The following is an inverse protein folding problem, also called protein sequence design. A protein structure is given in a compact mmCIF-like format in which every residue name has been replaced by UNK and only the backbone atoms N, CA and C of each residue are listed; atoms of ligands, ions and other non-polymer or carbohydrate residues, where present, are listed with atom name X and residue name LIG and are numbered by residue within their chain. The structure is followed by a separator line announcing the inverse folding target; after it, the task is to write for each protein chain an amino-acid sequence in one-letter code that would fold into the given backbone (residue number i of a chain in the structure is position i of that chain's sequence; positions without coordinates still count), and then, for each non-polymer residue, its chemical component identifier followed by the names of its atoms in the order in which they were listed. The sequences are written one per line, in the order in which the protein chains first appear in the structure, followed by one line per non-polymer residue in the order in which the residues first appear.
data_IF_488567329858
#
_entry.id   IF_488567329858
#
_cell.length_a   1.000
_cell.length_b   1.000
_cell.length_c   1.000
_cell.angle_alpha   90.00
_cell.angle_beta   90.00
_cell.angle_gamma   90.00
#
_symmetry.space_group_name_H-M   'P 1'
#
loop_
_entity.id
_entity.type
_entity.pdbx_description
1 polymer ?
#
# COMPACT_ATOMS: atom_id res chain seq x y z
N UNK A 1 -11.80 63.08 -19.68
CA UNK A 1 -13.18 63.76 -19.64
C UNK A 1 -14.05 63.41 -19.65
N UNK A 2 -14.51 63.93 -18.42
CA UNK A 2 -14.93 64.51 -17.27
C UNK A 2 -15.82 63.70 -16.05
N UNK A 3 -15.25 63.29 -15.07
CA UNK A 3 -15.11 64.36 -13.88
C UNK A 3 -16.50 65.30 -13.75
N UNK A 4 -17.42 64.66 -12.96
CA UNK A 4 -17.92 65.97 -12.00
C UNK A 4 -18.31 65.39 -10.06
N UNK A 5 -17.37 65.71 -9.29
CA UNK A 5 -18.19 66.88 -8.50
C UNK A 5 -18.33 66.34 -7.27
N UNK A 6 -18.10 66.32 -6.03
CA UNK A 6 -17.83 66.28 -4.69
C UNK A 6 -18.91 67.04 -3.80
N UNK A 7 -19.53 67.04 -2.97
CA UNK A 7 -20.24 67.87 -2.11
C UNK A 7 -19.79 66.86 -0.62
N UNK A 8 -19.86 67.12 1.16
CA UNK A 8 -19.59 68.05 1.57
C UNK A 8 -19.19 67.42 2.63
N UNK A 9 -18.63 67.65 3.70
CA UNK A 9 -18.13 67.20 5.19
C UNK A 9 -19.00 67.28 6.08
N UNK A 10 -18.98 66.52 7.15
CA UNK A 10 -19.94 66.79 8.28
C UNK A 10 -19.28 65.83 9.58
N UNK A 11 -18.46 65.95 10.57
CA UNK A 11 -18.47 65.58 11.66
C UNK A 11 -18.82 66.42 12.77
N UNK A 12 -19.57 65.60 13.76
CA UNK A 12 -18.83 65.20 14.98
C UNK A 12 -19.22 64.17 15.78
N UNK A 13 -18.62 62.99 16.05
CA UNK A 13 -18.68 62.00 16.80
C UNK A 13 -18.83 62.92 18.30
N UNK A 14 -20.06 62.14 19.11
CA UNK A 14 -19.36 60.95 20.44
C UNK A 14 -20.51 59.98 20.09
N UNK A 15 -19.89 58.81 20.42
CA UNK A 15 -20.33 57.52 21.59
C UNK A 15 -21.58 56.91 21.22
N UNK A 16 -20.99 55.24 20.25
CA UNK A 16 -22.15 54.64 20.75
C UNK A 16 -22.01 53.21 20.02
N UNK A 17 -21.48 52.24 20.72
CA UNK A 17 -21.99 50.81 20.24
C UNK A 17 -20.79 50.06 19.64
N UNK A 18 -20.38 49.11 20.14
CA UNK A 18 -19.31 47.98 19.55
C UNK A 18 -20.65 47.12 18.43
N UNK A 19 -20.22 46.49 17.60
CA UNK A 19 -20.57 45.29 17.36
C UNK A 19 -19.43 44.45 16.09
N UNK A 20 -17.97 44.22 15.77
CA UNK A 20 -17.91 43.33 15.63
C UNK A 20 -18.16 42.36 14.09
N UNK A 21 -17.01 42.28 13.11
CA UNK A 21 -17.00 41.61 12.23
C UNK A 21 -15.79 41.79 11.71
N UNK A 22 -14.83 41.26 12.18
CA UNK A 22 -13.49 41.00 12.00
C UNK A 22 -13.39 39.82 10.51
N UNK A 23 -12.97 39.61 9.80
CA UNK A 23 -13.02 38.23 8.55
C UNK A 23 -11.58 37.94 9.29
N UNK A 24 -11.07 36.82 10.43
CA UNK A 24 -9.96 36.26 10.43
C UNK A 24 -9.47 34.86 9.58
N UNK A 25 -8.21 35.07 8.80
CA UNK A 25 -8.74 33.31 8.17
C UNK A 25 -7.90 32.36 9.04
N UNK A 26 -8.89 31.72 9.42
CA UNK A 26 -8.52 30.19 10.02
C UNK A 26 -7.40 29.47 9.14
N UNK A 27 -6.14 29.82 10.35
CA UNK A 27 -5.63 28.96 10.62
C UNK A 27 -6.07 27.73 10.97
N UNK A 28 -6.15 26.69 9.60
CA UNK A 28 -6.27 25.55 9.93
C UNK A 28 -4.72 24.59 10.40
N UNK A 29 -5.08 24.88 11.95
CA UNK A 29 -4.15 23.86 12.94
C UNK A 29 -3.97 22.79 12.46
N UNK A 30 -3.12 21.86 11.65
CA UNK A 30 -2.43 20.43 11.01
C UNK A 30 -2.70 20.11 12.90
N UNK A 31 -3.87 19.00 12.68
CA UNK A 31 -3.88 18.13 14.11
C UNK A 31 -2.17 17.80 13.95
N UNK A 32 -1.46 18.04 14.76
CA UNK A 32 -0.42 17.30 15.28
C UNK A 32 -1.23 16.14 15.97
N UNK A 33 -0.73 14.87 15.19
CA UNK A 33 -1.05 13.64 15.95
C UNK A 33 -0.34 13.64 17.03
N UNK A 34 -0.65 13.67 18.14
CA UNK A 34 -0.28 13.73 19.59
C UNK A 34 0.48 12.32 19.37
N UNK A 35 1.45 12.43 19.27
CA UNK A 35 1.72 10.45 19.69
C UNK A 35 1.80 10.29 20.85
N UNK A 36 0.46 9.69 21.52
CA UNK A 36 0.01 9.68 23.04
C UNK A 36 0.73 7.68 22.85
N UNK A 37 1.94 7.76 23.58
CA UNK A 37 2.51 6.78 23.41
C UNK A 37 1.86 6.72 24.97
N UNK A 38 0.98 5.93 25.47
CA UNK A 38 0.51 5.87 26.95
C UNK A 38 1.52 5.79 27.64
N UNK A 39 1.30 6.46 29.03
CA UNK A 39 2.05 6.26 29.97
C UNK A 39 2.24 5.18 30.88
N UNK A 40 1.13 4.49 30.67
CA UNK A 40 0.58 2.96 30.94
C UNK A 40 1.87 1.88 30.63
N UNK A 41 2.55 2.14 29.39
CA UNK A 41 3.45 1.51 28.93
C UNK A 41 4.75 1.23 29.49
N UNK A 42 5.47 2.48 29.93
CA UNK A 42 6.32 3.28 30.65
C UNK A 42 6.36 2.47 32.60
N UNK A 43 5.19 2.12 32.84
CA UNK A 43 4.65 2.07 34.39
C UNK A 43 4.55 0.40 34.18
N UNK A 44 4.28 -0.32 33.32
CA UNK A 44 3.76 -1.85 33.29
C UNK A 44 4.54 -2.66 33.65
N UNK A 45 4.43 -3.88 34.66
CA UNK A 45 5.83 -4.59 34.84
C UNK A 45 6.28 -5.45 33.67
N UNK A 46 7.14 -5.80 33.80
CA UNK A 46 7.38 -6.80 32.69
C UNK A 46 6.80 -8.16 32.69
N UNK A 47 5.67 -9.14 33.32
CA UNK A 47 5.07 -9.98 33.42
C UNK A 47 3.99 -9.31 32.28
N UNK A 48 3.38 -8.47 33.05
CA UNK A 48 2.40 -7.32 31.76
C UNK A 48 2.29 -6.94 30.65
N UNK A 49 3.76 -6.48 30.15
CA UNK A 49 4.45 -6.19 29.14
C UNK A 49 4.90 -7.35 28.41
N UNK A 50 5.54 -8.54 28.45
CA UNK A 50 5.63 -10.01 28.04
C UNK A 50 4.03 -10.28 27.25
N UNK A 51 2.86 -10.24 28.21
CA UNK A 51 1.71 -10.86 27.94
C UNK A 51 0.66 -9.88 26.84
N UNK A 52 1.41 -8.77 26.90
CA UNK A 52 1.03 -7.59 25.80
C UNK A 52 1.63 -8.18 24.10
N UNK A 53 3.31 -8.31 24.67
CA UNK A 53 3.79 -8.87 23.62
C UNK A 53 3.35 -10.65 22.63
N UNK A 54 3.15 -10.74 24.09
CA UNK A 54 2.41 -12.36 22.89
C UNK A 54 1.10 -12.05 22.38
N UNK A 55 0.08 -11.26 22.57
CA UNK A 55 -1.14 -10.71 22.65
C UNK A 55 -0.70 -10.59 21.11
N UNK A 56 -0.18 -9.37 21.01
CA UNK A 56 0.14 -8.71 19.59
C UNK A 56 1.02 -9.43 18.66
N UNK A 57 1.57 -10.93 19.34
CA UNK A 57 2.53 -11.53 18.09
C UNK A 57 1.54 -12.25 17.88
N UNK A 58 0.27 -12.96 18.20
CA UNK A 58 -0.83 -13.90 18.33
C UNK A 58 -2.12 -13.13 17.01
N UNK A 59 -1.81 -11.47 17.15
CA UNK A 59 -2.44 -10.60 16.65
C UNK A 59 -2.19 -10.96 15.08
N UNK A 60 -0.39 -10.77 15.15
CA UNK A 60 0.20 -10.65 13.67
C UNK A 60 0.45 -12.27 12.85
N UNK A 61 0.57 -13.18 13.98
CA UNK A 61 0.18 -14.37 13.28
C UNK A 61 -1.24 -14.42 12.26
N UNK A 62 -2.25 -14.00 13.30
CA UNK A 62 -3.76 -14.09 12.28
C UNK A 62 -3.83 -13.19 11.36
N UNK A 63 -3.10 -11.85 10.96
CA UNK A 63 -2.81 -11.21 9.97
C UNK A 63 -2.28 -11.53 8.85
N UNK A 64 -1.31 -12.44 9.20
CA UNK A 64 -0.56 -13.39 8.48
C UNK A 64 -1.26 -14.39 7.38
N UNK A 65 -2.28 -14.92 8.43
CA UNK A 65 -2.89 -16.46 7.64
C UNK A 65 -4.01 -15.41 6.95
N UNK A 66 -4.58 -14.65 7.47
CA UNK A 66 -5.96 -13.85 7.10
C UNK A 66 -5.64 -13.55 5.80
N UNK A 67 -4.17 -12.74 5.43
CA UNK A 67 -3.92 -11.90 4.08
C UNK A 67 -3.31 -13.27 2.98
N UNK A 68 -2.71 -14.56 3.77
CA UNK A 68 -2.54 -15.75 2.71
C UNK A 68 -4.29 -16.52 2.10
N UNK A 69 -5.03 -16.59 3.08
CA UNK A 69 -6.27 -16.98 2.30
C UNK A 69 -6.97 -15.79 1.31
N UNK A 70 -6.92 -14.76 1.67
CA UNK A 70 -7.46 -13.86 0.90
C UNK A 70 -6.67 -13.55 -0.41
N UNK A 71 -5.90 -14.09 -0.51
CA UNK A 71 -4.46 -14.14 -1.78
C UNK A 71 -4.71 -15.55 -2.59
N UNK A 72 -4.90 -16.69 -1.84
CA UNK A 72 -5.21 -17.83 -2.88
C UNK A 72 -5.87 -17.86 -3.72
N UNK A 73 -7.30 -17.00 -3.81
CA UNK A 73 -8.25 -16.74 -4.73
C UNK A 73 -7.80 -15.76 -6.28
N UNK A 74 -7.92 -17.07 -6.94
CA UNK A 74 -7.43 -15.91 -8.15
C UNK A 74 -8.52 -15.38 -8.75
N UNK A 75 -7.98 -14.24 -9.59
CA UNK A 75 -9.27 -13.37 -9.81
C UNK A 75 -9.20 -13.15 -11.61
N UNK A 76 -7.53 -13.67 -11.90
CA UNK A 76 -7.85 -13.26 -13.58
C UNK A 76 -7.68 -14.26 -14.21
N UNK A 77 -8.99 -14.32 -15.03
CA UNK A 77 -8.88 -15.67 -16.03
C UNK A 77 -7.70 -15.01 -17.50
N UNK A 78 -7.15 -16.24 -17.26
CA UNK A 78 -5.76 -16.50 -18.40
C UNK A 78 -6.41 -16.35 -19.92
N UNK A 79 -7.78 -16.98 -20.02
CA UNK A 79 -8.31 -17.52 -21.41
C UNK A 79 -8.44 -15.29 -22.00
N UNK A 80 -9.06 -15.04 -20.83
CA UNK A 80 -9.79 -13.44 -21.27
C UNK A 80 -8.22 -12.28 -22.03
N UNK A 81 -7.03 -12.88 -21.29
CA UNK A 81 -5.89 -12.34 -21.65
C UNK A 81 -5.36 -12.94 -22.88
N UNK A 82 -4.61 -13.76 -23.33
CA UNK A 82 -4.17 -14.26 -24.21
C UNK A 82 -4.07 -13.37 -25.91
N UNK A 83 -5.41 -12.81 -25.96
CA UNK A 83 -5.61 -12.08 -27.03
C UNK A 83 -5.12 -10.17 -27.19
N UNK A 84 -4.19 -10.06 -26.01
CA UNK A 84 -3.87 -8.71 -25.74
C UNK A 84 -2.26 -8.86 -25.96
N UNK A 85 -1.74 -10.04 -25.83
CA UNK A 85 -0.49 -9.84 -26.69
C UNK A 85 0.54 -9.90 -25.35
N UNK A 86 1.75 -10.47 -25.52
CA UNK A 86 2.69 -10.78 -24.42
C UNK A 86 2.77 -10.33 -23.21
N UNK A 87 2.84 -8.97 -23.03
CA UNK A 87 3.01 -8.24 -21.90
C UNK A 87 1.88 -8.52 -21.05
N UNK A 88 0.65 -8.17 -21.31
CA UNK A 88 -0.76 -8.78 -20.75
C UNK A 88 -0.48 -10.16 -20.18
N UNK A 89 0.09 -11.13 -21.13
CA UNK A 89 -0.04 -12.46 -20.38
C UNK A 89 0.78 -12.45 -19.01
N UNK A 90 2.23 -11.83 -19.32
CA UNK A 90 3.40 -11.90 -18.22
C UNK A 90 2.51 -10.93 -17.44
N UNK A 91 1.85 -10.09 -17.28
CA UNK A 91 1.26 -9.25 -16.10
C UNK A 91 -0.11 -10.01 -15.45
N UNK A 92 -0.62 -10.86 -16.45
CA UNK A 92 -1.56 -12.11 -15.86
C UNK A 92 -0.95 -13.11 -15.13
N UNK A 93 -0.06 -13.67 -15.46
CA UNK A 93 0.47 -14.83 -14.67
C UNK A 93 1.63 -14.11 -13.26
N UNK A 94 1.99 -12.79 -13.59
CA UNK A 94 2.48 -12.21 -12.48
C UNK A 94 1.69 -11.79 -11.21
N UNK A 95 0.69 -10.87 -11.68
CA UNK A 95 -0.41 -10.72 -10.69
C UNK A 95 -0.59 -11.34 -9.35
N UNK A 96 -0.36 -11.14 -8.11
CA UNK A 96 -0.71 -11.15 -6.79
C UNK A 96 0.21 -12.66 -6.27
N UNK A 97 1.33 -12.67 -7.35
CA UNK A 97 2.51 -14.13 -7.20
C UNK A 97 3.35 -13.38 -5.76
N UNK A 98 3.90 -14.08 -5.25
CA UNK A 98 4.88 -13.86 -3.94
C UNK A 98 5.85 -14.58 -3.89
N UNK A 99 6.23 -15.65 -5.17
CA UNK A 99 7.61 -15.71 -5.66
C UNK A 99 8.78 -14.55 -5.79
N UNK A 100 9.91 -15.51 -5.45
CA UNK A 100 11.10 -14.45 -5.86
C UNK A 100 11.45 -14.58 -7.60
N UNK A 101 11.92 -13.90 -7.90
CA UNK A 101 11.97 -13.47 -9.65
C UNK A 101 12.65 -14.37 -10.14
N UNK A 102 13.48 -14.77 -9.86
CA UNK A 102 14.43 -15.79 -10.64
C UNK A 102 12.83 -17.38 -10.56
N UNK A 103 12.56 -17.43 -9.53
CA UNK A 103 11.64 -18.79 -9.80
C UNK A 103 10.29 -18.22 -10.28
N UNK A 104 9.55 -16.91 -10.32
CA UNK A 104 8.82 -16.47 -11.08
C UNK A 104 8.49 -16.46 -12.00
N UNK A 105 9.85 -15.96 -13.29
CA UNK A 105 10.40 -16.39 -14.84
C UNK A 105 10.61 -17.45 -14.83
N UNK A 106 10.42 -18.44 -14.34
CA UNK A 106 10.52 -19.72 -15.23
C UNK A 106 9.26 -20.54 -14.95
N UNK A 107 8.26 -20.21 -14.00
CA UNK A 107 7.28 -20.15 -13.79
C UNK A 107 6.21 -19.72 -15.16
N UNK A 108 6.15 -18.76 -15.13
CA UNK A 108 5.50 -17.40 -16.19
C UNK A 108 6.07 -18.36 -17.39
N UNK A 109 7.67 -18.51 -17.89
CA UNK A 109 7.79 -18.69 -19.01
C UNK A 109 6.89 -20.23 -19.22
N UNK A 110 6.89 -21.28 -18.22
CA UNK A 110 6.75 -22.77 -18.53
C UNK A 110 4.97 -22.57 -18.69
N UNK A 111 3.99 -21.71 -18.18
CA UNK A 111 2.57 -21.39 -18.16
C UNK A 111 2.48 -20.35 -19.35
N UNK A 112 3.24 -19.62 -19.63
CA UNK A 112 3.24 -18.94 -21.63
C UNK A 112 3.43 -19.61 -22.31
N UNK A 113 4.75 -21.03 -22.38
CA UNK A 113 4.77 -21.79 -23.41
C UNK A 113 3.91 -22.80 -23.55
N UNK A 114 2.69 -23.40 -22.50
CA UNK A 114 1.90 -24.40 -22.48
C UNK A 114 0.84 -23.66 -22.89
N UNK A 115 0.32 -21.94 -22.96
CA UNK A 115 -0.55 -21.48 -23.50
C UNK A 115 -0.22 -20.91 -25.12
N UNK A 116 0.64 -21.78 -25.66
CA UNK A 116 0.98 -21.43 -27.12
C UNK A 116 1.01 -20.24 -27.26
N UNK A 117 1.21 -19.24 -26.63
CA UNK A 117 1.89 -17.52 -27.15
C UNK A 117 3.09 -17.51 -27.23
N UNK A 118 4.13 -18.31 -27.10
CA UNK A 118 5.42 -18.80 -27.24
C UNK A 118 5.31 -19.14 -29.14
N UNK A 119 5.02 -18.41 -29.77
CA UNK A 119 4.83 -18.77 -31.30
C UNK A 119 6.70 -18.75 -31.68
N UNK A 120 6.71 -19.53 -32.03
CA UNK A 120 8.15 -19.79 -33.05
C UNK A 120 8.95 -18.91 -32.24
N UNK A 121 9.67 -19.32 -31.19
CA UNK A 121 11.11 -18.63 -30.49
C UNK A 121 10.85 -17.18 -30.46
N UNK A 122 9.57 -16.68 -30.22
CA UNK A 122 9.54 -15.22 -29.58
C UNK A 122 9.36 -14.77 -28.17
N UNK A 123 8.95 -15.90 -27.43
CA UNK A 123 9.52 -15.56 -26.00
C UNK A 123 10.53 -16.13 -25.44
N UNK A 124 11.75 -15.77 -24.77
CA UNK A 124 12.77 -16.42 -24.02
C UNK A 124 12.63 -16.14 -22.35
N UNK A 125 13.50 -16.95 -21.58
CA UNK A 125 13.01 -16.82 -20.51
C UNK A 125 13.82 -15.02 -19.89
N UNK A 126 14.91 -14.71 -20.60
CA UNK A 126 15.23 -13.26 -20.66
C UNK A 126 14.43 -12.35 -21.19
N UNK A 127 13.36 -12.73 -22.09
CA UNK A 127 12.62 -11.61 -22.54
C UNK A 127 11.31 -11.54 -21.31
N UNK A 128 11.01 -12.51 -20.68
CA UNK A 128 10.18 -12.52 -19.56
C UNK A 128 10.63 -11.94 -18.44
N UNK A 129 11.87 -12.41 -18.04
CA UNK A 129 12.32 -11.11 -16.91
C UNK A 129 12.42 -9.80 -17.31
N UNK A 130 12.55 -9.39 -18.20
CA UNK A 130 12.58 -8.03 -18.90
C UNK A 130 11.16 -7.63 -19.11
N UNK A 131 10.39 -8.38 -19.10
CA UNK A 131 8.89 -8.27 -19.36
C UNK A 131 8.30 -7.87 -18.07
N UNK A 132 8.51 -8.82 -16.90
CA UNK A 132 7.93 -8.96 -15.54
C UNK A 132 8.70 -7.97 -14.85
N UNK A 133 10.09 -7.16 -15.01
CA UNK A 133 10.68 -5.91 -14.53
C UNK A 133 9.85 -4.69 -15.04
N UNK A 134 9.83 -4.90 -15.99
CA UNK A 134 8.99 -3.57 -17.34
C UNK A 134 7.96 -3.51 -16.72
N UNK A 135 6.74 -4.17 -16.59
CA UNK A 135 4.96 -4.00 -16.33
C UNK A 135 4.73 -4.56 -14.58
N UNK A 136 5.71 -4.97 -14.05
CA UNK A 136 5.51 -5.23 -12.84
C UNK A 136 6.39 -4.61 -11.34
N UNK A 137 6.21 -4.47 -10.58
CA UNK A 137 6.58 -4.25 -9.02
C UNK A 137 6.67 -5.02 -8.07
N UNK A 138 7.43 -5.20 -7.35
CA UNK A 138 7.01 -6.26 -6.18
C UNK A 138 7.08 -5.17 -4.88
N UNK A 139 6.00 -5.68 -4.32
CA UNK A 139 5.49 -4.86 -3.06
C UNK A 139 5.67 -5.54 -1.62
N UNK A 140 5.84 -5.32 -0.99
CA UNK A 140 6.47 -5.91 0.89
C UNK A 140 5.18 -5.31 1.47
N UNK A 141 4.02 -6.29 2.05
CA UNK A 141 2.82 -6.00 2.68
C UNK A 141 2.70 -6.58 4.51
N UNK A 142 4.46 -7.33 4.42
CA UNK A 142 4.88 -8.42 5.69
C UNK A 142 5.36 -7.10 6.91
N UNK A 143 6.54 -7.76 7.57
CA UNK A 143 7.15 -7.23 8.18
C UNK A 143 8.61 -6.48 7.49
N UNK A 144 8.98 -5.12 7.91
CA UNK A 144 10.19 -4.63 6.60
C UNK A 144 11.16 -5.73 7.18
N UNK A 145 12.01 -6.38 6.60
CA UNK A 145 13.56 -6.88 6.21
C UNK A 145 14.58 -5.93 5.98
N UNK A 146 15.76 -5.42 6.40
CA UNK A 146 16.55 -3.80 5.78
C UNK A 146 17.70 -4.73 5.38
N UNK A 147 17.64 -5.86 5.20
CA UNK A 147 18.63 -7.30 4.31
C UNK A 147 18.30 -7.54 3.12
N UNK A 148 16.48 -7.46 3.13
CA UNK A 148 16.06 -8.41 2.20
C UNK A 148 16.48 -7.62 0.72
N UNK A 149 17.25 -8.81 -0.04
CA UNK A 149 17.03 -9.05 -1.58
C UNK A 149 15.53 -8.59 -1.83
N UNK A 150 15.16 -7.38 -2.17
CA UNK A 150 13.72 -6.85 -2.60
C UNK A 150 13.22 -7.89 -4.08
N UNK A 151 14.21 -8.39 -4.97
CA UNK A 151 13.84 -9.36 -6.01
C UNK A 151 13.89 -10.55 -5.76
N UNK A 152 14.35 -11.62 -4.25
CA UNK A 152 14.65 -12.39 -4.22
C UNK A 152 13.89 -12.95 -2.74
N UNK A 153 14.38 -12.58 -2.26
CA UNK A 153 13.46 -12.82 -0.52
C UNK A 153 12.19 -13.38 -0.68
N UNK A 154 12.60 -14.45 0.31
CA UNK A 154 11.22 -15.75 0.80
C UNK A 154 10.65 -15.42 1.76
N UNK A 155 11.12 -14.46 2.59
CA UNK A 155 11.18 -14.76 4.25
C UNK A 155 9.43 -14.08 4.09
N UNK A 156 8.62 -15.50 4.86
CA UNK A 156 7.31 -15.18 5.14
C UNK A 156 6.77 -14.14 5.52
N UNK A 157 7.63 -13.55 6.61
CA UNK A 157 6.77 -12.63 7.52
C UNK A 157 6.97 -11.12 6.47
N UNK A 158 7.72 -11.15 5.03
CA UNK A 158 7.56 -10.16 4.46
C UNK A 158 6.86 -9.92 3.57
N UNK A 159 5.30 -11.04 3.08
CA UNK A 159 4.55 -11.05 2.65
C UNK A 159 4.47 -10.70 1.09
N UNK A 160 5.45 -10.71 0.22
CA UNK A 160 5.98 -10.33 -1.17
C UNK A 160 4.66 -10.52 -1.58
N UNK A 161 4.57 -9.59 -2.80
CA UNK A 161 3.46 -9.84 -3.87
C UNK A 161 3.82 -9.12 -5.15
N UNK A 162 3.55 -9.41 -5.80
CA UNK A 162 3.93 -9.05 -7.46
C UNK A 162 2.75 -7.97 -8.25
N UNK A 163 2.74 -6.67 -8.40
CA UNK A 163 1.61 -6.28 -8.77
C UNK A 163 1.89 -5.78 -10.17
N UNK A 164 0.77 -5.55 -10.95
CA UNK A 164 1.28 -4.66 -12.56
C UNK A 164 1.32 -3.38 -12.31
N UNK A 165 2.13 -2.93 -12.56
CA UNK A 165 2.14 -1.00 -12.68
C UNK A 165 1.12 -0.81 -13.26
N UNK A 166 0.81 -1.40 -14.48
CA UNK A 166 -0.41 -0.32 -15.05
C UNK A 166 -1.53 -1.70 -15.31
N UNK A 167 -2.93 -1.25 -14.89
CA UNK A 167 -3.80 -2.01 -14.85
C UNK A 167 -4.65 -2.37 -15.94
N UNK A 168 -4.46 -1.57 -17.03
CA UNK A 168 -4.91 -1.42 -18.26
C UNK A 168 -4.45 -2.40 -18.84
N UNK A 169 -3.09 -3.39 -18.73
CA UNK A 169 -2.70 -4.43 -19.39
C UNK A 169 -3.65 -5.34 -18.93
N UNK A 170 -4.88 -5.50 -17.79
CA UNK A 170 -5.58 -6.55 -17.26
C UNK A 170 -6.77 -6.02 -18.10
N UNK A 171 -7.81 -7.20 -18.21
CA UNK A 171 -9.07 -7.45 -18.96
C UNK A 171 -10.05 -6.21 -17.81
N UNK A 172 -10.95 -5.43 -18.67
CA UNK A 172 -11.71 -4.47 -17.90
C UNK A 172 -12.26 -5.02 -16.99
N UNK A 173 -12.98 -6.29 -16.81
CA UNK A 173 -13.69 -6.80 -16.19
C UNK A 173 -13.11 -7.54 -14.57
N UNK A 174 -11.96 -7.25 -14.56
CA UNK A 174 -11.23 -7.78 -13.43
C UNK A 174 -10.64 -6.49 -12.44
N UNK A 175 -10.12 -5.28 -13.24
CA UNK A 175 -9.70 -4.23 -13.03
C UNK A 175 -10.18 -3.83 -11.83
N UNK A 176 -11.71 -3.22 -11.67
CA UNK A 176 -12.42 -3.69 -10.33
C UNK A 176 -12.14 -4.28 -9.27
N UNK A 177 -11.69 -5.40 -9.30
CA UNK A 177 -11.91 -6.53 -8.63
C UNK A 177 -10.34 -6.03 -7.27
N UNK A 178 -9.11 -6.14 -8.72
CA UNK A 178 -7.77 -6.39 -8.54
C UNK A 178 -7.55 -4.80 -7.32
N UNK A 179 -8.31 -3.36 -8.13
CA UNK A 179 -8.45 -2.21 -7.30
C UNK A 179 -8.46 -2.61 -5.50
N UNK A 180 -9.58 -3.38 -5.32
CA UNK A 180 -10.21 -3.90 -4.48
C UNK A 180 -9.46 -4.64 -3.39
N UNK A 181 -8.52 -5.24 -4.22
CA UNK A 181 -7.58 -6.40 -3.46
C UNK A 181 -6.40 -5.55 -3.21
N UNK A 182 -5.76 -4.84 -3.70
CA UNK A 182 -4.84 -4.07 -3.70
C UNK A 182 -5.05 -3.36 -2.48
N UNK A 183 -6.09 -2.41 -2.45
CA UNK A 183 -6.76 -2.17 -1.51
C UNK A 183 -6.49 -2.61 0.18
N UNK A 184 -7.08 -4.02 -0.26
CA UNK A 184 -7.19 -4.96 1.02
C UNK A 184 -5.84 -5.16 1.58
N UNK A 185 -4.91 -5.59 0.79
CA UNK A 185 -3.53 -5.59 0.91
C UNK A 185 -2.82 -4.55 2.06
N UNK A 186 -3.34 -2.76 1.32
CA UNK A 186 -2.54 -1.79 2.21
C UNK A 186 -3.37 -2.14 3.24
N UNK A 187 -4.43 -2.03 3.27
CA UNK A 187 -5.03 -2.22 4.79
C UNK A 187 -4.65 -3.07 5.88
N UNK A 188 -3.94 -4.10 5.50
CA UNK A 188 -3.63 -5.27 6.42
C UNK A 188 -2.24 -4.70 6.41
N UNK A 189 -1.28 -4.34 5.58
CA UNK A 189 0.06 -4.16 5.84
C UNK A 189 -0.01 -2.98 6.78
N UNK A 190 -0.90 -1.89 6.33
CA UNK A 190 -1.16 -0.68 7.71
C UNK A 190 -1.40 -1.01 9.00
N UNK A 191 -2.01 -2.76 9.39
CA UNK A 191 -2.46 -2.70 10.46
C UNK A 191 -0.85 -3.99 10.97
N UNK A 192 -0.82 -4.18 10.38
CA UNK A 192 0.70 -4.98 10.32
C UNK A 192 1.82 -4.35 10.99
N UNK A 193 1.71 -3.33 10.18
CA UNK A 193 2.74 -2.42 10.65
C UNK A 193 2.79 -1.62 12.10
N UNK A 194 1.51 -1.44 11.90
CA UNK A 194 1.15 -0.78 13.65
C UNK A 194 1.24 -1.82 14.89
N UNK A 195 1.13 -2.79 14.60
CA UNK A 195 1.31 -3.85 15.53
C UNK A 195 2.71 -4.34 15.51
N UNK A 196 3.45 -4.46 14.70
CA UNK A 196 4.78 -4.88 14.72
C UNK A 196 5.75 -3.57 15.11
N UNK A 197 4.83 -2.43 14.77
CA UNK A 197 5.71 -1.23 16.11
C UNK A 197 5.47 -1.02 17.37
N UNK A 198 4.25 -1.77 17.86
CA UNK A 198 3.81 -2.04 18.96
C UNK A 198 4.58 -2.84 20.05
N UNK A 199 4.95 -3.79 18.83
CA UNK A 199 5.57 -5.84 19.66
C UNK A 199 7.17 -4.63 19.99
N UNK A 200 7.83 -4.21 18.52
CA UNK A 200 9.30 -3.43 18.96
C UNK A 200 9.29 -2.70 20.19
N UNK A 201 8.45 -1.89 19.92
CA UNK A 201 8.35 -0.56 21.34
C UNK A 201 7.94 -1.51 22.27
N UNK A 202 6.83 -2.61 23.28
CA UNK A 202 7.63 -2.97 24.37
C UNK A 202 8.53 -4.02 24.56
N UNK A 203 9.09 -4.33 23.48
CA UNK A 203 10.48 -5.01 23.75
C UNK A 203 11.19 -3.75 23.97
N UNK A 204 11.69 -2.95 23.26
CA UNK A 204 12.64 -1.69 23.68
C UNK A 204 12.91 -1.44 25.30
N UNK A 205 11.46 -1.32 25.59
CA UNK A 205 11.68 -0.88 27.25
C UNK A 205 12.13 -2.03 28.37
N UNK A 206 12.36 -3.43 27.71
CA UNK A 206 12.88 -4.83 28.56
C UNK A 206 14.36 -4.70 28.76
N UNK A 207 15.04 -3.90 27.76
CA UNK A 207 16.54 -3.83 27.76
C UNK A 207 16.76 -2.63 28.86
#
# INVERSE_FOLDING_TARGET
MECEVVMTDGIPDPNGQKINGQDRPKKNQKRKRATSLAPEALGATTEEREARIELLSKELEGLFEYYKEVMEKKVVDLEMVAAKGANAVVAALMEERDLPLSKLVEEIYGEAKAMGVCGEGLLTVAAVKSTVLFVGQRMMYGVPNADADVLEDESDSCLWCWETRDLKLMPQGVRGVLNIRRTCRKRIHERITAVSGRVAFFAAIAL
#
